data_IF_337027940197
#
_entry.id   IF_337027940197
#
_cell.length_a   1.000
_cell.length_b   1.000
_cell.length_c   1.000
_cell.angle_alpha   90.00
_cell.angle_beta   90.00
_cell.angle_gamma   90.00
#
_symmetry.space_group_name_H-M   'P 1'
#
loop_
_entity.id
_entity.type
_entity.pdbx_description
1 polymer ?
#
# COMPACT_ATOMS: atom_id res chain seq x y z
N UNK A 1 -5.50 9.01 10.51
CA UNK A 1 -4.61 7.84 11.17
C UNK A 1 -4.29 6.61 10.71
N UNK A 2 -5.17 5.23 10.54
CA UNK A 2 -4.95 4.47 9.89
C UNK A 2 -3.79 4.53 8.48
N UNK A 3 -5.34 5.18 7.30
CA UNK A 3 -4.41 5.15 6.02
C UNK A 3 -3.56 5.41 5.66
N UNK A 4 -3.13 6.51 6.77
CA UNK A 4 -1.38 7.40 6.51
C UNK A 4 -1.08 6.16 6.75
N UNK A 5 -0.65 5.52 7.60
CA UNK A 5 0.21 4.54 8.45
C UNK A 5 0.33 3.39 6.86
N UNK A 6 -0.86 3.21 6.42
CA UNK A 6 -0.63 2.30 5.18
C UNK A 6 0.06 2.81 3.98
N UNK A 7 -0.19 4.14 3.48
CA UNK A 7 0.19 5.04 2.17
C UNK A 7 1.85 4.81 2.80
N UNK A 8 1.96 4.92 4.41
CA UNK A 8 3.58 5.18 4.85
C UNK A 8 4.24 3.81 4.47
N UNK A 9 3.60 2.59 4.55
CA UNK A 9 3.95 1.44 4.49
C UNK A 9 4.03 0.92 3.77
N UNK A 10 3.21 1.11 2.56
CA UNK A 10 3.44 0.56 1.19
C UNK A 10 4.56 1.80 -0.06
N UNK A 11 4.84 3.09 1.01
CA UNK A 11 5.87 4.02 0.12
C UNK A 11 7.43 3.27 0.85
N UNK A 12 7.42 3.23 1.69
CA UNK A 12 8.44 1.93 2.49
C UNK A 12 8.79 1.10 1.39
N UNK A 13 8.02 0.14 1.12
CA UNK A 13 8.00 -0.25 0.00
C UNK A 13 8.25 -0.55 -1.21
N UNK A 14 8.32 1.09 -1.35
CA UNK A 14 9.04 1.73 -3.30
C UNK A 14 7.68 1.30 -3.79
N UNK A 15 6.00 1.23 -3.05
CA UNK A 15 4.78 1.73 -4.31
C UNK A 15 4.59 2.73 -3.54
N UNK A 16 4.29 4.21 -5.08
CA UNK A 16 3.52 5.25 -4.69
C UNK A 16 2.43 4.66 -3.63
N UNK A 17 1.67 5.17 -3.14
CA UNK A 17 0.68 5.26 -2.16
C UNK A 17 0.34 6.81 -1.77
N UNK A 18 -1.21 7.23 -1.97
CA UNK A 18 -1.83 8.20 -1.76
C UNK A 18 -3.36 7.66 -1.24
N UNK A 19 -3.65 8.83 0.06
CA UNK A 19 -4.80 8.70 0.82
C UNK A 19 -5.97 9.78 0.11
N UNK A 20 -6.75 8.92 -0.53
CA UNK A 20 -7.90 10.06 -1.14
C UNK A 20 -9.24 9.54 -0.51
N UNK A 21 -10.15 10.76 0.27
CA UNK A 21 -10.70 10.56 1.49
C UNK A 21 -10.57 8.82 2.02
N UNK A 22 -11.28 8.14 2.07
CA UNK A 22 -11.54 7.03 2.60
C UNK A 22 -10.71 6.15 1.92
N UNK A 23 -10.09 5.86 1.17
CA UNK A 23 -9.41 4.91 0.10
C UNK A 23 -7.68 5.44 0.12
N UNK A 24 -7.49 4.31 0.07
CA UNK A 24 -5.59 4.44 -0.55
C UNK A 24 -5.49 4.34 -1.67
N UNK A 25 -4.90 4.89 -2.72
CA UNK A 25 -4.70 4.63 -4.49
C UNK A 25 -3.46 4.07 -4.38
N UNK A 26 -2.86 3.24 -4.95
CA UNK A 26 -1.23 2.62 -4.88
C UNK A 26 -1.49 2.42 -6.55
N UNK A 27 0.16 3.04 -7.06
CA UNK A 27 0.24 3.15 -8.38
C UNK A 27 2.02 2.71 -8.38
N UNK A 28 2.13 2.19 -9.68
CA UNK A 28 3.85 1.82 -9.76
C UNK A 28 3.88 0.80 -11.00
N UNK A 29 4.86 0.73 -11.18
CA UNK A 29 5.46 -0.80 -12.56
C UNK A 29 5.33 -1.74 -11.78
N UNK A 30 4.47 -2.87 -12.26
CA UNK A 30 4.29 -4.26 -11.59
C UNK A 30 3.66 -4.44 -10.53
N UNK A 31 3.10 -3.35 -10.25
CA UNK A 31 2.05 -3.43 -9.08
C UNK A 31 0.82 -4.57 -8.62
N UNK A 32 0.31 -5.01 -9.82
CA UNK A 32 0.12 -6.05 -10.32
C UNK A 32 0.64 -7.82 -9.60
N UNK A 33 2.07 -7.47 -10.28
CA UNK A 33 2.77 -9.07 -10.11
C UNK A 33 3.07 -8.62 -8.89
N UNK A 34 3.48 -7.57 -8.35
CA UNK A 34 4.09 -7.53 -6.77
C UNK A 34 3.20 -7.54 -5.84
N UNK A 35 1.84 -7.31 -6.15
CA UNK A 35 0.75 -7.62 -5.56
C UNK A 35 0.36 -9.07 -4.86
N UNK A 36 0.64 -9.70 -6.12
CA UNK A 36 0.07 -10.98 -6.35
C UNK A 36 1.48 -11.76 -5.10
N UNK A 37 2.60 -11.66 -5.61
CA UNK A 37 3.72 -12.31 -5.03
C UNK A 37 3.97 -11.59 -3.59
N UNK A 38 3.80 -10.55 -3.26
CA UNK A 38 4.00 -9.74 -1.71
C UNK A 38 3.13 -9.63 -1.22
N UNK A 39 3.38 -10.78 0.38
CA UNK A 39 2.32 -10.91 1.41
C UNK A 39 1.93 -9.26 2.42
N UNK A 40 3.47 -8.87 2.41
CA UNK A 40 3.46 -7.35 3.20
C UNK A 40 2.40 -6.09 2.66
N UNK A 41 2.71 -6.43 1.39
CA UNK A 41 1.59 -5.24 0.47
C UNK A 41 0.52 -5.72 0.86
N UNK A 42 -0.17 -6.74 0.93
CA UNK A 42 -1.74 -7.35 0.96
C UNK A 42 -1.79 -6.75 2.65
N UNK A 43 -1.17 -7.17 3.80
CA UNK A 43 -1.13 -7.05 5.69
C UNK A 43 -0.58 -5.57 5.59
N UNK A 44 -0.65 -4.79 4.46
CA UNK A 44 -0.48 -3.45 4.57
C UNK A 44 -1.87 -2.67 4.94
N UNK A 45 -1.78 -2.95 6.62
CA UNK A 45 -3.22 -2.03 6.91
C UNK A 45 -4.02 -3.35 8.22
N UNK A 46 -3.41 -4.63 7.71
CA UNK A 46 -4.27 -5.71 8.52
C UNK A 46 -3.91 -6.29 9.68
N UNK A 47 -2.88 -5.52 10.42
CA UNK A 47 -2.62 -5.45 11.83
C UNK A 47 -2.02 -4.70 12.86
N UNK A 48 -2.68 -3.08 12.33
CA UNK A 48 -2.84 -2.30 13.23
C UNK A 48 -3.91 -0.71 12.80
#
# INVERSE_FOLDING_TARGET
>A
ARRARIAAALTGDGVTAVVEGEAVLVSGRGLQARWWRDLALREAGRGR
#
